data_IF_873231000905
#
_entry.id   IF_873231000905
#
_cell.length_a   1.000
_cell.length_b   1.000
_cell.length_c   1.000
_cell.angle_alpha   90.00
_cell.angle_beta   90.00
_cell.angle_gamma   90.00
#
_symmetry.space_group_name_H-M   'P 1'
#
loop_
_entity.id
_entity.type
_entity.pdbx_description
1 polymer ?
#
# COMPACT_ATOMS: atom_id res chain seq x y z
N UNK A 1 -65.03 38.44 -4.00
CA UNK A 1 -64.21 38.43 -3.09
C UNK A 1 -64.18 36.69 -3.00
N UNK A 2 -63.01 36.10 -3.58
CA UNK A 2 -62.26 35.03 -4.07
C UNK A 2 -62.35 33.77 -3.23
N UNK A 3 -62.40 32.39 -3.79
CA UNK A 3 -62.75 31.51 -2.87
C UNK A 3 -61.35 30.45 -2.82
N UNK A 4 -60.97 30.26 -1.33
CA UNK A 4 -60.10 29.39 -0.77
C UNK A 4 -59.60 28.33 -1.79
N UNK A 5 -58.07 28.11 -2.00
CA UNK A 5 -57.58 26.90 -2.58
C UNK A 5 -56.94 25.85 -1.33
N UNK A 6 -57.50 24.44 -1.00
CA UNK A 6 -56.90 23.56 -0.42
C UNK A 6 -56.11 22.50 -1.43
N UNK A 7 -55.24 22.52 -1.12
CA UNK A 7 -53.72 21.73 -1.87
C UNK A 7 -53.65 20.29 -1.24
N UNK A 8 -54.07 18.86 -1.13
CA UNK A 8 -53.71 17.85 -0.81
C UNK A 8 -52.25 17.46 -1.20
N UNK A 9 -51.33 17.32 -0.64
CA UNK A 9 -50.01 16.62 -0.84
C UNK A 9 -50.13 15.26 -1.04
N UNK A 10 -49.28 14.32 -1.79
CA UNK A 10 -49.65 13.13 -1.75
C UNK A 10 -47.95 12.44 -0.71
N UNK A 11 -48.23 11.97 0.27
CA UNK A 11 -47.14 11.10 0.90
C UNK A 11 -46.22 10.64 0.00
N UNK A 12 -45.19 10.49 -0.24
CA UNK A 12 -44.08 10.16 -1.03
C UNK A 12 -43.47 8.92 0.23
N UNK A 13 -43.55 8.29 0.17
CA UNK A 13 -43.16 6.62 0.66
C UNK A 13 -41.32 6.19 0.17
N UNK A 14 -40.51 6.86 0.74
CA UNK A 14 -39.26 6.45 1.03
C UNK A 14 -38.51 5.31 1.32
N UNK A 15 -38.42 4.34 0.33
CA UNK A 15 -37.49 2.90 0.55
C UNK A 15 -36.59 3.39 0.84
N UNK A 16 -35.96 3.32 2.40
CA UNK A 16 -34.56 3.15 2.82
C UNK A 16 -33.90 2.39 1.88
N UNK A 17 -32.96 2.12 1.34
CA UNK A 17 -32.40 1.13 0.73
C UNK A 17 -31.06 1.16 1.98
N UNK A 18 -31.12 0.66 3.33
CA UNK A 18 -30.22 0.69 4.35
C UNK A 18 -29.35 -0.16 3.53
N UNK A 19 -27.93 0.82 3.51
CA UNK A 19 -27.05 -0.22 2.58
C UNK A 19 -26.23 -0.78 4.37
N UNK A 20 -26.24 -1.99 3.72
CA UNK A 20 -25.53 -3.15 4.83
C UNK A 20 -23.83 -2.77 4.71
N UNK A 21 -23.41 -1.73 5.65
CA UNK A 21 -22.33 -2.40 6.16
C UNK A 21 -21.85 -3.27 6.63
N UNK A 22 -20.71 -4.23 5.33
CA UNK A 22 -19.95 -5.32 5.90
C UNK A 22 -19.33 -5.37 6.94
N UNK A 23 -19.88 -6.11 7.59
CA UNK A 23 -19.31 -6.41 9.34
C UNK A 23 -18.36 -7.57 8.92
N UNK A 24 -17.11 -7.36 9.15
CA UNK A 24 -16.20 -8.93 9.08
C UNK A 24 -16.06 -9.73 9.91
N UNK A 25 -16.23 -11.27 10.07
CA UNK A 25 -16.43 -12.07 10.62
C UNK A 25 -15.90 -12.43 11.91
N UNK A 26 -15.77 -13.08 12.35
CA UNK A 26 -14.58 -12.80 13.79
C UNK A 26 -13.10 -13.23 13.24
N UNK A 27 -13.41 -14.28 12.53
CA UNK A 27 -11.74 -14.98 11.81
C UNK A 27 -11.55 -13.76 10.92
N UNK A 28 -11.84 -13.33 9.81
CA UNK A 28 -11.11 -12.08 9.22
C UNK A 28 -10.89 -10.81 10.44
N UNK A 29 -11.47 -10.39 11.26
CA UNK A 29 -11.61 -9.15 12.44
C UNK A 29 -9.85 -10.31 13.06
N UNK A 30 -9.68 -11.14 13.14
CA UNK A 30 -8.74 -11.71 13.82
C UNK A 30 -7.21 -11.89 12.98
N UNK A 31 -7.45 -12.08 11.65
CA UNK A 31 -6.48 -12.00 10.48
C UNK A 31 -5.93 -10.29 10.40
N UNK A 32 -7.09 -9.48 10.53
CA UNK A 32 -6.71 -7.98 10.33
C UNK A 32 -5.85 -7.92 11.81
N UNK A 33 -6.24 -8.23 12.65
CA UNK A 33 -5.82 -7.90 14.09
C UNK A 33 -4.27 -8.44 13.84
N UNK A 34 -3.94 -9.41 13.39
CA UNK A 34 -2.85 -9.94 13.10
C UNK A 34 -1.86 -9.68 12.16
N UNK A 35 -2.57 -8.83 10.61
CA UNK A 35 -1.55 -8.09 10.09
C UNK A 35 -0.81 -6.64 10.89
N UNK A 36 -1.54 -6.01 11.83
CA UNK A 36 -1.24 -5.14 12.46
C UNK A 36 -0.58 -5.26 13.41
N UNK A 37 -0.83 -6.10 14.18
CA UNK A 37 0.50 -6.89 15.32
C UNK A 37 1.88 -7.00 13.82
N UNK A 38 1.49 -7.71 13.47
CA UNK A 38 2.87 -8.04 12.23
C UNK A 38 3.73 -6.72 11.88
N UNK A 39 3.05 -6.25 11.22
CA UNK A 39 3.40 -4.77 10.80
C UNK A 39 3.81 -3.84 12.12
N UNK A 40 3.51 -4.10 13.28
CA UNK A 40 3.59 -2.69 14.49
C UNK A 40 4.67 -3.34 15.34
N UNK A 41 5.17 -4.61 15.22
CA UNK A 41 6.24 -5.43 15.31
C UNK A 41 7.51 -4.96 14.55
N UNK A 42 7.45 -5.04 12.93
CA UNK A 42 8.42 -4.83 12.20
C UNK A 42 9.19 -3.10 12.08
N UNK A 43 10.00 -3.17 12.51
CA UNK A 43 10.65 -1.71 12.70
C UNK A 43 11.81 -1.47 11.41
N UNK A 44 12.41 -2.41 11.00
CA UNK A 44 13.66 -2.93 10.19
C UNK A 44 12.97 -4.11 9.58
N UNK A 45 13.48 -4.13 8.18
CA UNK A 45 13.24 -5.54 7.36
C UNK A 45 14.28 -5.58 5.79
N UNK A 46 14.92 -6.41 6.13
CA UNK A 46 15.94 -6.78 4.35
C UNK A 46 15.35 -7.83 3.87
N UNK A 47 14.83 -7.78 3.00
CA UNK A 47 15.09 -8.59 1.59
C UNK A 47 14.71 -9.03 0.44
N UNK A 48 15.08 -9.93 -0.75
CA UNK A 48 14.92 -10.10 -1.97
C UNK A 48 13.31 -10.24 -2.82
N UNK A 49 13.21 -9.53 -3.49
CA UNK A 49 11.74 -9.64 -3.93
C UNK A 49 11.70 -9.56 -5.39
N UNK A 50 10.85 -10.09 -6.21
CA UNK A 50 10.21 -10.17 -7.33
C UNK A 50 9.05 -9.51 -7.57
N UNK A 51 9.10 -8.88 -8.78
CA UNK A 51 8.33 -7.53 -8.98
C UNK A 51 7.40 -8.02 -10.46
N UNK A 52 6.33 -8.14 -10.47
CA UNK A 52 5.76 -8.09 -11.71
C UNK A 52 5.00 -7.08 -11.90
N UNK A 53 5.17 -6.56 -13.57
CA UNK A 53 4.19 -5.57 -13.97
C UNK A 53 3.32 -5.99 -14.51
N UNK A 54 2.15 -4.60 -14.87
CA UNK A 54 1.23 -4.55 -15.29
C UNK A 54 1.44 -5.41 -17.02
N UNK A 55 2.31 -5.20 -17.70
CA UNK A 55 2.75 -5.85 -18.89
C UNK A 55 3.59 -7.84 -18.52
N UNK A 56 3.06 -8.31 -17.13
CA UNK A 56 3.66 -9.46 -16.96
C UNK A 56 5.41 -9.40 -16.79
N UNK A 57 5.78 -8.48 -17.82
CA UNK A 57 7.49 -8.57 -17.24
C UNK A 57 7.74 -8.61 -15.49
N UNK A 58 9.02 -9.13 -15.20
CA UNK A 58 9.57 -9.56 -13.98
C UNK A 58 10.91 -9.01 -13.41
N UNK A 59 10.58 -8.23 -12.79
CA UNK A 59 12.44 -7.90 -12.09
C UNK A 59 12.36 -7.82 -10.63
N UNK A 60 13.87 -8.29 -10.14
CA UNK A 60 14.42 -8.71 -9.00
C UNK A 60 15.00 -7.44 -8.36
N UNK A 61 15.45 -7.69 -7.04
CA UNK A 61 15.99 -6.85 -6.23
C UNK A 61 16.26 -7.33 -4.68
N UNK A 62 16.94 -5.97 -4.05
CA UNK A 62 16.46 -5.99 -2.98
C UNK A 62 15.75 -4.79 -2.35
N UNK A 63 14.99 -4.76 -1.42
CA UNK A 63 14.36 -4.22 -0.24
C UNK A 63 14.77 -3.67 1.03
N UNK A 64 14.72 -2.89 1.38
CA UNK A 64 15.17 -2.06 2.49
C UNK A 64 14.15 -1.29 2.67
N UNK A 65 13.52 -1.70 4.19
CA UNK A 65 12.40 -0.84 4.62
C UNK A 65 12.83 -0.79 6.56
N UNK A 66 12.58 0.39 6.79
CA UNK A 66 13.01 1.33 8.02
C UNK A 66 11.18 1.88 7.98
N UNK A 67 10.63 1.44 9.61
CA UNK A 67 9.36 2.53 9.77
C UNK A 67 9.77 2.99 11.06
N UNK A 68 9.29 4.23 10.61
CA UNK A 68 7.92 5.14 9.38
C UNK A 68 8.65 5.46 8.57
N UNK A 69 7.99 5.41 7.44
CA UNK A 69 7.82 6.36 6.34
C UNK A 69 9.28 6.28 5.43
N UNK A 70 10.22 5.05 5.49
CA UNK A 70 11.32 4.79 4.78
C UNK A 70 11.28 3.92 4.10
N UNK A 71 11.53 3.04 2.96
CA UNK A 71 11.83 2.23 2.14
C UNK A 71 13.04 2.71 1.11
N UNK A 72 13.40 1.39 0.25
CA UNK A 72 14.37 1.18 -0.95
C UNK A 72 14.25 0.18 -1.49
N UNK A 73 13.93 0.54 -2.78
CA UNK A 73 13.74 -0.49 -3.60
C UNK A 73 15.34 -0.46 -4.27
N UNK A 74 16.19 -1.37 -4.77
CA UNK A 74 16.99 -1.73 -5.43
C UNK A 74 16.97 -2.55 -6.67
N UNK A 75 16.93 -2.19 -7.52
CA UNK A 75 16.56 -3.35 -9.04
C UNK A 75 18.44 -4.44 -9.12
N UNK A 76 17.92 -5.28 -9.76
CA UNK A 76 19.15 -5.56 -9.74
C UNK A 76 19.44 -5.33 -12.04
N UNK A 77 20.94 -5.59 -12.33
CA UNK A 77 20.81 -5.49 -13.50
C UNK A 77 19.85 -6.29 -14.71
N UNK A 78 19.65 -5.63 -15.45
CA UNK A 78 20.25 -4.75 -16.66
C UNK A 78 18.59 -3.25 -16.20
N UNK A 79 18.04 -3.45 -14.86
CA UNK A 79 16.89 -2.57 -14.71
C UNK A 79 17.75 -1.19 -14.39
N UNK A 80 17.48 -0.41 -14.60
CA UNK A 80 18.41 1.06 -13.98
C UNK A 80 17.19 2.12 -13.23
N UNK A 81 16.75 1.13 -12.40
CA UNK A 81 15.74 1.80 -11.73
C UNK A 81 16.16 2.20 -9.92
N UNK A 82 15.42 2.91 -9.27
CA UNK A 82 15.76 3.18 -7.76
C UNK A 82 14.48 3.70 -7.52
N UNK A 83 13.66 2.95 -6.38
CA UNK A 83 12.98 3.42 -5.50
C UNK A 83 13.14 3.82 -4.31
N UNK A 84 12.96 4.94 -3.85
CA UNK A 84 13.09 5.91 -2.15
C UNK A 84 11.68 5.98 -1.80
N UNK A 85 11.37 5.81 -0.41
CA UNK A 85 10.77 6.41 0.26
C UNK A 85 11.95 6.99 1.49
N UNK A 86 11.82 7.94 1.61
CA UNK A 86 12.42 8.88 2.25
C UNK A 86 12.00 9.46 3.75
N UNK A 87 10.70 9.18 3.86
CA UNK A 87 10.26 10.00 5.02
C UNK A 87 8.42 10.94 4.79
N UNK A 88 8.81 11.31 3.53
CA UNK A 88 7.83 12.75 2.58
C UNK A 88 7.73 12.32 0.89
N UNK A 89 8.68 12.01 0.53
CA UNK A 89 8.17 11.35 -0.99
C UNK A 89 8.14 9.80 -0.73
N UNK A 90 7.66 9.32 -2.24
CA UNK A 90 8.03 8.21 -2.69
C UNK A 90 8.81 8.66 -3.86
N UNK A 91 10.08 8.58 -4.49
CA UNK A 91 10.71 8.83 -5.16
C UNK A 91 11.44 8.30 -6.05
N UNK A 92 10.76 8.16 -7.28
CA UNK A 92 11.32 7.19 -8.40
C UNK A 92 12.60 7.80 -9.30
N UNK A 93 13.51 6.86 -9.78
CA UNK A 93 15.17 7.63 -10.02
C UNK A 93 14.97 6.16 -11.34
N UNK A 94 14.97 6.76 -12.08
CA UNK A 94 15.91 6.48 -13.46
C UNK A 94 17.76 6.50 -13.59
N UNK A 95 18.30 5.80 -12.93
CA UNK A 95 19.52 6.02 -12.44
C UNK A 95 20.66 5.70 -13.79
N UNK A 96 20.02 5.69 -14.62
CA UNK A 96 20.76 5.85 -16.29
C UNK A 96 20.94 7.12 -16.71
N UNK A 97 19.25 7.75 -16.72
CA UNK A 97 19.08 9.19 -17.18
C UNK A 97 19.31 9.79 -15.95
N UNK A 98 19.68 9.48 -14.54
CA UNK A 98 20.14 10.76 -13.16
C UNK A 98 18.73 11.56 -13.27
N UNK A 99 17.00 10.82 -13.45
CA UNK A 99 16.11 11.49 -13.57
C UNK A 99 15.34 11.00 -12.47
N UNK A 100 14.60 12.17 -11.33
CA UNK A 100 13.42 11.73 -10.31
C UNK A 100 12.53 11.69 -10.74
N UNK A 101 11.48 11.53 -10.39
CA UNK A 101 10.03 11.47 -9.90
C UNK A 101 9.73 11.86 -8.73
N UNK A 102 8.92 12.65 -8.03
CA UNK A 102 8.50 13.00 -6.63
C UNK A 102 6.76 12.54 -6.26
N UNK A 103 6.06 11.91 -5.41
CA UNK A 103 5.07 11.69 -5.61
C UNK A 103 4.46 11.63 -3.87
N UNK A 104 4.01 12.64 -3.14
CA UNK A 104 3.63 12.46 -1.56
C UNK A 104 3.79 11.17 -1.17
N UNK A 105 4.30 10.66 -0.46
CA UNK A 105 4.32 9.06 0.15
C UNK A 105 2.53 8.85 -0.02
N UNK A 106 1.84 9.47 1.47
CA UNK A 106 0.63 9.76 2.10
C UNK A 106 -0.19 9.74 1.00
N UNK A 107 0.44 10.03 -0.40
CA UNK A 107 -0.81 10.26 -1.32
C UNK A 107 -0.71 8.43 -2.15
N UNK A 108 0.42 7.81 -2.01
CA UNK A 108 0.68 6.21 -2.34
C UNK A 108 0.01 5.51 -1.38
N UNK A 109 -0.64 4.53 -2.19
CA UNK A 109 -1.22 3.18 -1.57
C UNK A 109 0.09 2.34 -0.67
N UNK A 110 1.11 2.48 -1.65
CA UNK A 110 2.44 2.29 -0.28
C UNK A 110 2.60 2.47 0.87
N UNK A 111 2.39 3.86 0.77
CA UNK A 111 2.41 4.61 2.21
C UNK A 111 1.90 3.93 3.45
N UNK A 112 0.73 3.29 3.17
CA UNK A 112 -0.01 2.22 4.57
C UNK A 112 1.25 1.35 4.36
N UNK A 113 1.84 0.49 3.75
CA UNK A 113 3.31 -0.30 4.50
C UNK A 113 4.21 0.63 5.49
N UNK A 114 4.00 1.81 5.50
CA UNK A 114 5.54 3.06 5.95
C UNK A 114 4.80 3.72 7.33
N UNK A 115 3.89 3.37 7.53
CA UNK A 115 2.98 3.83 8.74
C UNK A 115 3.71 3.74 9.98
N UNK A 116 3.65 4.71 10.90
CA UNK A 116 4.75 3.59 11.90
C UNK A 116 3.79 3.28 13.09
N UNK A 117 2.23 3.27 13.13
CA UNK A 117 1.03 2.21 13.66
C UNK A 117 0.64 2.25 12.87
N UNK A 118 0.17 1.03 12.04
CA UNK A 118 -0.57 0.28 11.06
C UNK A 118 -1.42 -0.34 11.80
N UNK A 119 -3.00 0.66 11.49
CA UNK A 119 -4.37 0.18 11.95
C UNK A 119 -5.17 0.32 10.72
N UNK A 120 -6.16 -0.90 10.56
CA UNK A 120 -7.38 -0.58 9.35
C UNK A 120 -8.21 0.09 9.60
N UNK A 121 -8.14 0.21 11.33
CA UNK A 121 -9.60 1.29 11.84
C UNK A 121 -9.49 3.02 11.58
N UNK A 122 -8.09 3.14 11.14
CA UNK A 122 -7.43 4.71 10.90
C UNK A 122 -8.64 4.97 10.21
N UNK A 123 -9.50 6.07 10.83
CA UNK A 123 -9.93 6.71 9.28
C UNK A 123 -9.34 7.71 8.23
N UNK A 124 -8.02 7.18 8.03
CA UNK A 124 -7.40 7.93 6.96
C UNK A 124 -7.80 6.63 5.97
N UNK A 125 -7.93 5.24 6.64
CA UNK A 125 -7.87 4.38 5.76
C UNK A 125 -9.09 3.67 5.49
N UNK A 126 -9.84 3.09 4.39
CA UNK A 126 -10.87 2.18 4.08
C UNK A 126 -10.52 1.02 3.98
N UNK A 127 -10.58 -0.37 4.88
CA UNK A 127 -10.72 -1.51 4.93
C UNK A 127 -11.49 -2.46 4.14
N UNK A 128 -10.60 -2.68 2.89
CA UNK A 128 -11.62 -3.58 1.77
C UNK A 128 -11.98 -4.87 2.00
N UNK A 129 -11.53 -5.75 1.15
CA UNK A 129 -11.80 -7.37 1.22
C UNK A 129 -10.85 -7.73 2.15
N UNK A 130 -11.01 -8.22 3.04
CA UNK A 130 -10.28 -9.73 3.85
C UNK A 130 -10.91 -10.71 3.12
N UNK A 131 -9.62 -11.82 2.74
CA UNK A 131 -9.66 -13.07 2.31
C UNK A 131 -9.10 -14.51 2.68
N UNK A 132 -9.79 -15.05 3.60
CA UNK A 132 -8.88 -16.52 3.94
C UNK A 132 -9.06 -17.41 3.24
N UNK A 133 -7.64 -18.19 2.90
CA UNK A 133 -7.65 -19.39 2.20
C UNK A 133 -6.75 -19.95 2.24
N UNK A 134 -6.49 -21.04 2.21
CA UNK A 134 -5.45 -22.24 2.45
C UNK A 134 -4.24 -21.98 2.69
N UNK A 135 -3.54 -21.73 3.42
CA UNK A 135 -2.29 -21.04 3.48
C UNK A 135 -1.67 -19.93 3.46
N UNK A 136 -3.21 -18.82 3.27
CA UNK A 136 -2.95 -17.36 2.60
C UNK A 136 -3.99 -16.54 3.18
N UNK A 137 -3.58 -15.20 3.72
CA UNK A 137 -4.36 -14.44 3.96
C UNK A 137 -4.31 -13.14 2.98
N UNK A 138 -5.00 -12.68 2.43
CA UNK A 138 -5.65 -11.31 1.47
C UNK A 138 -6.17 -10.22 2.53
N UNK A 139 -5.73 -8.80 2.75
CA UNK A 139 -5.93 -7.71 2.98
C UNK A 139 -5.98 -7.04 2.15
N UNK A 140 -7.44 -6.27 1.89
CA UNK A 140 -6.99 -5.31 0.71
C UNK A 140 -7.53 -3.65 1.78
N UNK A 141 -6.83 -3.00 1.32
CA UNK A 141 -7.48 -1.01 1.76
C UNK A 141 -6.88 -0.08 0.50
N UNK A 142 -7.66 1.32 1.09
CA UNK A 142 -7.60 2.14 0.32
C UNK A 142 -7.65 3.51 1.49
N UNK A 143 -6.75 3.96 0.45
CA UNK A 143 -6.86 5.63 1.18
C UNK A 143 -8.28 6.14 1.56
N UNK A 144 -8.68 6.56 2.90
CA UNK A 144 -9.73 7.42 3.06
C UNK A 144 -10.21 8.39 2.18
N UNK A 145 -9.10 9.68 2.21
CA UNK A 145 -9.41 10.35 1.14
C UNK A 145 -9.62 10.82 -0.70
N UNK A 146 -9.35 8.91 -0.34
CA UNK A 146 -9.41 9.53 -1.99
C UNK A 146 -9.32 7.98 -2.32
N UNK A 147 -10.19 6.91 -2.90
CA UNK A 147 -10.52 5.68 -3.02
C UNK A 147 -9.90 5.50 -4.39
N UNK A 148 -9.85 6.40 -5.18
CA UNK A 148 -9.70 6.07 -6.65
C UNK A 148 -8.21 6.15 -7.07
N UNK A 149 -7.55 7.04 -5.66
CA UNK A 149 -5.91 6.84 -5.73
C UNK A 149 -5.03 5.70 -5.97
N UNK A 150 -6.15 4.71 -5.95
CA UNK A 150 -6.03 2.96 -5.97
C UNK A 150 -6.23 1.91 -4.58
N UNK A 151 -5.76 1.23 -5.13
CA UNK A 151 -5.82 -0.11 -3.77
C UNK A 151 -4.34 -0.52 -3.45
N UNK A 152 -4.00 -1.46 -1.92
CA UNK A 152 -3.35 -1.87 -1.45
C UNK A 152 -4.04 -3.75 -1.21
N UNK A 153 -3.11 -3.90 -1.46
CA UNK A 153 -3.35 -6.09 -1.43
C UNK A 153 -2.49 -6.41 -0.55
N UNK A 154 -2.57 -7.25 0.86
CA UNK A 154 -1.35 -7.45 1.09
C UNK A 154 -1.76 -8.94 1.16
N UNK A 155 -0.76 -9.68 1.09
CA UNK A 155 -0.68 -11.43 1.08
C UNK A 155 0.21 -12.18 1.72
N UNK A 156 -0.39 -12.70 2.94
CA UNK A 156 0.61 -13.01 4.26
C UNK A 156 0.49 -14.45 4.36
N UNK A 157 1.10 -15.45 4.54
CA UNK A 157 1.21 -16.74 4.34
C UNK A 157 0.51 -16.98 6.19
N UNK A 158 -0.01 -18.01 6.56
CA UNK A 158 -0.44 -18.37 7.73
C UNK A 158 0.18 -18.49 8.47
N UNK A 159 1.06 -19.34 8.30
CA UNK A 159 2.17 -20.39 9.59
C UNK A 159 3.11 -20.81 8.59
N UNK A 160 4.03 -19.53 9.41
CA UNK A 160 4.00 -18.69 10.02
C UNK A 160 3.35 -17.10 9.61
N UNK A 161 2.31 -15.94 10.28
CA UNK A 161 1.89 -15.03 9.94
C UNK A 161 2.76 -14.18 8.99
N UNK A 162 3.02 -14.19 8.27
CA UNK A 162 4.26 -13.31 7.94
C UNK A 162 3.89 -12.91 6.08
N UNK A 163 4.40 -11.49 6.02
CA UNK A 163 3.84 -10.59 4.80
C UNK A 163 4.47 -11.50 3.66
N UNK A 164 4.48 -12.17 2.94
CA UNK A 164 4.66 -12.66 1.52
C UNK A 164 4.75 -12.22 0.21
N UNK A 165 3.57 -11.19 -0.41
CA UNK A 165 3.41 -9.69 -0.84
C UNK A 165 3.02 -8.85 -0.89
N UNK A 166 3.08 -7.79 -1.13
CA UNK A 166 1.88 -6.74 -2.05
C UNK A 166 1.47 -6.81 -3.25
N UNK A 167 0.17 -6.20 -3.35
CA UNK A 167 0.21 -5.26 -4.68
C UNK A 167 -0.09 -4.00 -4.64
N UNK A 168 -0.45 -3.03 -5.59
CA UNK A 168 -0.84 -1.96 -6.00
C UNK A 168 -1.75 -1.96 -7.46
N UNK A 169 -2.88 -1.95 -7.14
CA UNK A 169 -3.38 -1.24 -8.40
C UNK A 169 -3.57 0.16 -8.20
N UNK A 170 -3.06 1.03 -9.30
CA UNK A 170 -3.54 2.21 -9.30
C UNK A 170 -4.65 2.78 -10.21
N UNK A 171 -5.27 4.27 -10.41
CA UNK A 171 -6.42 4.65 -10.77
C UNK A 171 -6.34 4.13 -12.39
N UNK A 172 -5.43 3.23 -12.77
CA UNK A 172 -5.46 3.09 -14.39
C UNK A 172 -6.10 1.43 -14.57
N UNK A 173 -6.24 1.02 -13.36
CA UNK A 173 -5.86 -0.54 -13.22
C UNK A 173 -4.99 -1.12 -13.50
N UNK A 174 -3.62 -0.94 -13.27
CA UNK A 174 -2.69 -1.71 -13.62
C UNK A 174 -2.05 -2.16 -12.17
N UNK A 175 -1.78 -3.23 -12.09
CA UNK A 175 -1.59 -4.20 -11.10
C UNK A 175 -0.01 -4.23 -10.97
N UNK A 176 0.89 -3.73 -9.71
CA UNK A 176 2.42 -3.96 -9.83
C UNK A 176 2.11 -5.08 -8.24
N UNK A 177 2.76 -6.17 -8.56
CA UNK A 177 2.85 -7.19 -7.31
C UNK A 177 4.51 -7.23 -6.92
N UNK A 178 4.85 -7.09 -5.81
CA UNK A 178 6.18 -7.48 -5.31
C UNK A 178 6.13 -8.43 -4.42
N UNK A 179 6.78 -9.79 -4.60
CA UNK A 179 6.74 -10.64 -3.83
C UNK A 179 8.12 -10.72 -3.05
N UNK A 180 8.14 -11.11 -1.78
CA UNK A 180 9.03 -11.12 -1.17
C UNK A 180 9.76 -12.22 -0.37
N UNK A 181 11.27 -12.59 -0.57
CA UNK A 181 12.10 -13.95 -0.13
C UNK A 181 13.08 -13.43 0.22
N UNK A 182 13.46 -14.39 1.25
CA UNK A 182 14.58 -14.02 2.07
C UNK A 182 15.08 -12.99 2.97
N UNK A 183 13.44 -13.16 3.78
CA UNK A 183 13.10 -11.78 4.76
C UNK A 183 13.87 -12.14 5.86
N UNK A 184 14.25 -10.93 6.25
CA UNK A 184 15.28 -10.91 7.36
C UNK A 184 14.68 -9.50 8.42
N UNK A 185 13.59 -9.79 9.08
CA UNK A 185 13.39 -8.37 9.90
C UNK A 185 14.26 -8.77 10.98
N UNK A 186 14.12 -6.90 11.34
CA UNK A 186 15.11 -6.43 12.82
C UNK A 186 16.62 -6.64 12.40
N UNK A 187 16.63 -5.99 11.33
CA UNK A 187 17.99 -6.04 11.32
C UNK A 187 18.23 -4.51 11.27
N UNK A 188 20.34 -4.53 11.74
CA UNK A 188 20.72 -3.41 11.45
C UNK A 188 20.62 -2.57 9.69
N UNK A 189 19.90 -1.62 9.93
CA UNK A 189 20.16 -0.41 8.64
C UNK A 189 20.39 0.91 8.45
N UNK A 190 21.56 1.11 7.68
CA UNK A 190 22.28 2.41 7.68
C UNK A 190 21.27 3.46 7.39
N UNK A 191 21.18 4.53 8.02
CA UNK A 191 19.82 5.87 7.88
C UNK A 191 19.99 5.97 5.87
N UNK A 192 21.47 6.15 6.10
CA UNK A 192 21.50 7.23 4.60
C UNK A 192 21.56 6.11 3.55
N UNK A 193 20.91 4.73 3.55
CA UNK A 193 20.33 4.04 2.55
C UNK A 193 18.72 4.86 1.70
N UNK A 194 18.13 5.45 2.60
CA UNK A 194 16.89 6.31 2.22
C UNK A 194 16.72 7.57 2.09
N UNK A 195 18.11 7.72 1.56
CA UNK A 195 18.32 9.40 1.77
C UNK A 195 18.74 9.23 -0.30
N UNK A 196 17.41 10.29 -0.57
CA UNK A 196 18.09 10.29 -2.18
C UNK A 196 18.61 11.25 -2.43
N UNK A 197 20.13 11.44 -2.99
CA UNK A 197 20.89 12.54 -3.25
C UNK A 197 20.78 12.16 -4.99
N UNK A 198 20.95 13.36 -5.61
CA UNK A 198 20.61 13.36 -7.37
C UNK A 198 22.44 13.14 -7.32
N UNK A 199 22.59 12.72 -8.46
CA UNK A 199 24.42 12.74 -9.22
C UNK A 199 24.41 13.89 -9.14
N UNK A 200 25.75 14.59 -8.85
CA UNK A 200 26.43 15.71 -9.14
C UNK A 200 26.36 15.75 -10.99
N UNK A 201 26.09 16.88 -11.61
CA UNK A 201 26.47 16.63 -13.26
C UNK A 201 27.55 16.97 -13.17
N UNK A 202 28.73 15.99 -13.43
CA UNK A 202 30.09 16.00 -13.34
C UNK A 202 30.63 14.77 -13.06
N UNK A 203 30.18 13.90 -12.65
CA UNK A 203 30.50 12.82 -12.34
C UNK A 203 30.74 11.59 -13.60
N UNK A 204 31.10 11.83 -14.49
CA UNK A 204 31.74 10.84 -15.27
C UNK A 204 32.96 10.04 -14.96
N UNK A 205 32.76 8.98 -14.41
CA UNK A 205 34.17 7.85 -14.63
C UNK A 205 34.36 7.75 -15.81
#
# INVERSE_FOLDING_TARGET
MLRKFLLLLPILAAITHGSQAFALTADEGAAVKKAEDYFNAIKTLKARFLQVNPDGKSVEGDVYLSRPGRMRLVYDPPTPMLLVADGTFLIYVDTEMNDASHVDLDDTPAGILLKDDLSFSDPALKLGTVKLGPGIVEITATMAKDSSAGRLTLVFSDAPFELRQWRVLDSQNKEVSVTLFEAKPGVALDRDLFRYQPRKRGDRD
#
